data_IF_091724872117
#
_entry.id   IF_091724872117
#
_cell.length_a   1.000
_cell.length_b   1.000
_cell.length_c   1.000
_cell.angle_alpha   90.00
_cell.angle_beta   90.00
_cell.angle_gamma   90.00
#
_symmetry.space_group_name_H-M   'P 1'
#
loop_
_entity.id
_entity.type
_entity.pdbx_description
1 polymer ?
#
# COMPACT_ATOMS: atom_id res chain seq x y z
N UNK A 1 -12.87 -0.64 -6.96
CA UNK A 1 -11.62 0.76 -8.01
C UNK A 1 -11.90 -0.32 -9.67
N UNK A 2 -12.06 0.33 -10.46
CA UNK A 2 -12.20 -0.06 -11.90
C UNK A 2 -10.90 -0.05 -12.74
N UNK A 3 -10.05 0.92 -12.32
CA UNK A 3 -8.39 1.03 -12.71
C UNK A 3 -7.62 0.92 -11.85
N UNK A 4 -6.28 0.51 -12.20
CA UNK A 4 -5.47 0.01 -11.65
C UNK A 4 -3.86 0.77 -13.07
N UNK A 5 -3.45 1.84 -11.72
CA UNK A 5 -2.14 2.37 -12.08
C UNK A 5 -2.24 3.43 -13.69
N UNK A 6 -3.60 3.47 -14.08
CA UNK A 6 -3.99 4.07 -15.41
C UNK A 6 -4.20 3.48 -16.37
N UNK A 7 -3.19 2.13 -16.32
CA UNK A 7 -3.48 1.49 -17.33
C UNK A 7 -4.49 1.23 -18.25
N UNK A 8 -4.91 1.04 -19.32
CA UNK A 8 -6.11 0.34 -20.48
C UNK A 8 -7.43 1.40 -19.65
N UNK A 9 -6.77 2.72 -18.86
CA UNK A 9 -8.17 3.55 -18.67
C UNK A 9 -8.84 4.44 -19.20
N UNK A 10 -10.05 4.45 -19.75
CA UNK A 10 -10.92 5.12 -20.56
C UNK A 10 -12.39 5.08 -19.81
N UNK A 11 -13.03 6.54 -20.19
CA UNK A 11 -14.12 6.94 -19.58
C UNK A 11 -14.14 6.53 -18.00
N UNK A 12 -13.46 7.16 -17.33
CA UNK A 12 -13.35 6.62 -15.81
C UNK A 12 -14.99 7.18 -15.37
N UNK A 13 -15.18 8.62 -15.69
CA UNK A 13 -16.69 8.66 -14.85
C UNK A 13 -17.63 8.28 -15.27
N UNK A 14 -17.59 7.61 -16.18
CA UNK A 14 -18.60 6.49 -16.34
C UNK A 14 -18.46 5.74 -15.72
N UNK A 15 -17.46 4.72 -15.58
CA UNK A 15 -17.23 3.81 -14.78
C UNK A 15 -17.72 3.85 -13.03
N UNK A 16 -17.35 5.69 -12.79
CA UNK A 16 -17.69 5.40 -11.64
C UNK A 16 -19.16 5.53 -11.32
N UNK A 17 -20.05 6.42 -12.26
CA UNK A 17 -21.34 6.53 -12.27
C UNK A 17 -21.93 5.28 -12.56
N UNK A 18 -21.56 4.44 -13.24
CA UNK A 18 -22.18 3.09 -13.37
C UNK A 18 -21.59 2.03 -12.00
N UNK A 19 -20.71 1.94 -11.27
CA UNK A 19 -20.61 1.68 -9.74
C UNK A 19 -21.37 1.82 -8.83
N UNK A 20 -21.98 3.58 -8.80
CA UNK A 20 -22.59 4.01 -8.04
C UNK A 20 -24.02 3.99 -7.93
N UNK A 21 -24.32 3.88 -9.26
CA UNK A 21 -25.37 3.16 -9.55
C UNK A 21 -26.35 1.81 -9.00
N UNK A 22 -25.22 0.88 -9.13
CA UNK A 22 -24.99 -0.48 -8.24
C UNK A 22 -25.41 -0.36 -6.95
N UNK A 23 -23.85 0.38 -6.57
CA UNK A 23 -24.10 0.30 -5.08
C UNK A 23 -23.36 2.04 -4.81
N UNK A 24 -24.00 2.76 -4.13
CA UNK A 24 -23.50 3.90 -3.71
C UNK A 24 -23.29 3.93 -2.30
N UNK A 25 -22.94 2.82 -1.79
CA UNK A 25 -22.82 2.94 -0.09
C UNK A 25 -21.36 2.74 0.46
N UNK A 26 -20.33 2.62 -0.92
CA UNK A 26 -18.62 2.15 -0.60
C UNK A 26 -18.22 3.54 -1.66
N UNK A 27 -17.15 3.67 -0.88
CA UNK A 27 -15.90 4.76 -1.68
C UNK A 27 -15.33 4.38 -2.90
N UNK A 28 -15.57 5.11 -3.89
CA UNK A 28 -14.87 4.60 -5.14
C UNK A 28 -13.40 5.33 -5.83
N UNK A 29 -12.63 4.48 -5.87
CA UNK A 29 -11.09 4.75 -6.21
C UNK A 29 -11.09 4.74 -7.74
N UNK A 30 -11.37 5.55 -8.12
CA UNK A 30 -11.50 5.24 -9.95
C UNK A 30 -10.19 5.12 -10.49
N UNK A 31 -9.27 5.35 -10.28
CA UNK A 31 -7.88 4.87 -10.70
C UNK A 31 -6.93 4.70 -9.45
N UNK A 32 -6.54 4.09 -9.16
CA UNK A 32 -5.32 3.53 -8.24
C UNK A 32 -3.92 4.02 -8.56
N UNK A 33 -3.38 4.41 -7.63
CA UNK A 33 -2.11 5.66 -8.41
C UNK A 33 -1.90 5.92 -8.99
N UNK A 34 -1.40 6.10 -9.96
CA UNK A 34 -1.24 7.01 -11.37
C UNK A 34 -2.30 7.69 -11.87
N UNK A 35 -2.54 8.84 -13.08
CA UNK A 35 -3.11 8.95 -13.73
C UNK A 35 -4.69 9.25 -13.23
N UNK A 36 -4.21 10.49 -12.37
CA UNK A 36 -5.81 10.74 -11.45
C UNK A 36 -6.66 11.04 -12.39
N UNK A 37 -7.70 10.79 -12.55
CA UNK A 37 -9.06 11.77 -13.95
C UNK A 37 -10.23 12.76 -12.91
N UNK A 38 -9.90 12.49 -11.43
CA UNK A 38 -10.84 13.69 -10.61
C UNK A 38 -12.19 13.13 -10.36
N UNK A 39 -12.58 12.03 -11.26
CA UNK A 39 -14.03 11.75 -10.79
C UNK A 39 -14.70 10.36 -9.28
N UNK A 40 -13.31 10.27 -9.13
CA UNK A 40 -13.25 9.35 -7.43
C UNK A 40 -13.76 10.13 -6.16
N UNK A 41 -13.88 9.17 -5.24
CA UNK A 41 -13.75 9.75 -3.87
C UNK A 41 -12.67 10.04 -3.42
N UNK A 42 -11.85 8.94 -4.00
CA UNK A 42 -9.87 9.14 -3.02
C UNK A 42 -8.86 9.16 -4.26
N UNK A 43 -8.18 10.16 -3.56
CA UNK A 43 -6.88 10.60 -4.52
C UNK A 43 -6.20 9.24 -3.97
N UNK A 44 -5.56 8.92 -5.27
CA UNK A 44 -4.99 7.53 -4.82
C UNK A 44 -3.14 7.69 -5.66
N UNK A 45 -2.77 6.92 -4.52
CA UNK A 45 -1.18 7.08 -5.06
C UNK A 45 -0.76 5.58 -4.67
N UNK A 46 0.46 5.68 -5.79
CA UNK A 46 1.36 4.29 -5.60
C UNK A 46 2.20 4.73 -5.30
N UNK A 47 3.23 4.12 -4.46
CA UNK A 47 4.92 4.70 -4.12
C UNK A 47 5.89 3.69 -3.96
N UNK A 48 6.62 3.17 -4.62
CA UNK A 48 7.81 2.56 -4.33
C UNK A 48 9.06 2.83 -4.21
N UNK A 49 9.26 3.99 -5.16
CA UNK A 49 10.68 4.61 -5.25
C UNK A 49 10.97 5.69 -4.97
N UNK A 50 10.09 6.68 -4.95
CA UNK A 50 10.60 8.31 -4.45
C UNK A 50 10.27 8.17 -2.95
N UNK A 51 10.70 9.41 -2.90
CA UNK A 51 10.02 10.38 -1.51
C UNK A 51 8.88 10.47 -1.28
N UNK A 52 8.26 9.56 -0.45
CA UNK A 52 6.53 10.17 -0.37
C UNK A 52 6.34 11.77 -0.38
N UNK A 53 5.33 12.25 -1.06
CA UNK A 53 4.99 13.65 -0.87
C UNK A 53 3.50 13.46 -0.87
N UNK A 54 3.12 13.88 0.40
CA UNK A 54 1.17 14.06 0.44
C UNK A 54 1.60 15.92 0.64
N UNK A 55 0.01 16.24 -0.76
CA UNK A 55 0.00 17.62 -0.77
C UNK A 55 -1.50 17.32 -0.41
N UNK A 56 -2.35 18.02 0.53
CA UNK A 56 -3.74 18.65 0.77
C UNK A 56 -4.49 18.73 -0.39
N UNK A 57 -5.12 17.72 -0.76
CA UNK A 57 -6.36 17.43 -1.38
C UNK A 57 -8.19 18.01 -0.77
N UNK A 58 -8.76 18.39 -1.94
CA UNK A 58 -10.26 17.93 -1.50
C UNK A 58 -11.01 16.71 -1.20
N UNK A 59 -10.45 15.52 -1.70
CA UNK A 59 -10.75 14.17 -2.17
C UNK A 59 -9.54 13.39 -0.69
N UNK A 60 -9.97 12.17 0.24
CA UNK A 60 -9.10 11.61 1.11
C UNK A 60 -8.06 11.06 0.31
N UNK A 61 -7.37 11.45 1.07
CA UNK A 61 -5.96 11.03 -0.07
C UNK A 61 -5.47 9.75 0.53
N UNK A 62 -5.12 8.21 -0.30
CA UNK A 62 -4.71 7.17 -0.17
C UNK A 62 -3.62 6.96 -0.61
N UNK A 63 -2.40 6.01 0.18
CA UNK A 63 -1.31 5.93 -0.23
C UNK A 63 -1.63 4.05 -0.59
N UNK A 64 -2.28 3.78 -1.46
CA UNK A 64 -3.19 2.34 -1.86
C UNK A 64 -2.36 1.33 -2.14
N UNK A 65 -0.97 2.05 -2.99
CA UNK A 65 0.31 0.53 -2.83
C UNK A 65 1.40 1.45 -2.43
N UNK A 66 2.42 0.51 -1.50
CA UNK A 66 3.24 1.09 -1.38
C UNK A 66 4.32 -0.04 -0.56
N UNK A 67 5.47 0.11 -0.13
CA UNK A 67 6.34 -0.91 0.14
C UNK A 67 7.04 -1.57 -0.68
N UNK A 68 6.47 -3.23 -1.03
CA UNK A 68 7.01 -3.86 -2.11
C UNK A 68 8.44 -4.69 -1.62
N UNK A 69 8.13 -5.08 -0.12
CA UNK A 69 10.45 -5.05 -0.18
C UNK A 69 10.14 -6.55 -0.21
N UNK A 70 10.76 -7.26 -1.26
CA UNK A 70 11.50 -9.09 -1.56
C UNK A 70 12.27 -9.02 -0.19
N UNK A 71 11.53 -10.32 0.01
CA UNK A 71 12.56 -11.54 0.96
C UNK A 71 12.30 -12.94 0.35
N UNK A 72 12.99 -13.31 -0.33
CA UNK A 72 12.66 -14.79 -0.81
C UNK A 72 13.35 -15.26 0.45
N UNK A 73 12.31 -15.98 1.23
CA UNK A 73 12.56 -16.87 2.42
C UNK A 73 12.32 -18.05 2.38
N UNK A 74 14.12 -18.63 2.88
CA UNK A 74 14.54 -19.89 2.82
C UNK A 74 13.19 -20.79 3.20
N UNK A 75 13.32 -21.74 2.40
CA UNK A 75 12.12 -22.56 2.36
C UNK A 75 10.68 -22.93 1.73
N UNK A 76 10.39 -21.11 1.34
CA UNK A 76 9.38 -20.73 0.88
C UNK A 76 9.14 -20.17 -0.19
N UNK A 77 10.30 -20.38 -1.09
CA UNK A 77 10.10 -19.41 -2.57
C UNK A 77 9.08 -20.32 -3.48
N UNK A 78 8.37 -19.62 -3.86
CA UNK A 78 8.16 -20.00 -5.13
C UNK A 78 8.57 -20.31 -5.74
N UNK A 79 8.56 -20.96 -6.96
CA UNK A 79 9.39 -22.41 -8.08
C UNK A 79 9.57 -21.80 -9.11
N UNK A 80 9.75 -20.26 -9.22
CA UNK A 80 9.89 -18.86 -10.29
C UNK A 80 10.81 -18.37 -9.88
N UNK A 81 11.29 -17.35 -10.90
CA UNK A 81 12.21 -16.14 -10.67
C UNK A 81 11.32 -14.93 -9.65
N UNK A 82 11.88 -15.03 -9.05
CA UNK A 82 11.47 -14.10 -7.97
C UNK A 82 11.37 -12.14 -7.83
N UNK A 83 10.48 -11.16 -8.01
CA UNK A 83 10.34 -9.90 -7.78
C UNK A 83 9.98 -9.33 -6.67
N UNK A 84 10.12 -8.01 -6.78
CA UNK A 84 9.99 -6.82 -5.75
C UNK A 84 11.26 -5.55 -5.72
N UNK A 85 10.37 -4.42 -4.68
CA UNK A 85 11.10 -3.50 -4.86
C UNK A 85 12.17 -3.00 -4.10
N UNK A 86 13.28 -4.13 -4.31
CA UNK A 86 14.47 -3.90 -3.39
C UNK A 86 14.48 -5.48 -2.84
N UNK A 87 15.21 -5.92 -2.20
CA UNK A 87 15.57 -7.33 -1.93
C UNK A 87 16.39 -7.33 -0.34
N UNK A 88 15.60 -7.75 0.84
CA UNK A 88 15.88 -7.85 2.03
C UNK A 88 16.70 -8.98 1.69
N UNK A 89 17.41 -9.22 2.32
CA UNK A 89 18.45 -10.23 3.05
C UNK A 89 18.03 -11.50 3.95
N UNK A 90 17.91 -10.72 5.37
CA UNK A 90 17.11 -11.27 6.18
C UNK A 90 15.73 -11.19 7.07
N UNK A 91 15.39 -11.68 7.73
CA UNK A 91 14.21 -11.28 8.61
C UNK A 91 14.34 -9.64 9.44
N UNK A 92 15.36 -9.68 9.88
CA UNK A 92 15.69 -8.71 10.79
C UNK A 92 15.91 -7.17 9.68
N UNK A 93 16.75 -7.31 8.62
CA UNK A 93 16.90 -6.37 7.84
C UNK A 93 15.55 -6.21 7.08
N UNK A 94 14.24 -7.01 6.55
CA UNK A 94 13.15 -7.17 6.18
C UNK A 94 12.25 -6.03 7.43
N UNK A 95 12.23 -6.76 8.70
CA UNK A 95 11.77 -5.79 9.46
C UNK A 95 12.41 -4.19 9.73
N UNK A 96 13.59 -4.35 9.67
CA UNK A 96 14.39 -3.03 9.89
C UNK A 96 14.05 -1.73 8.93
N UNK A 97 13.88 -2.26 7.53
CA UNK A 97 13.13 -1.57 6.48
C UNK A 97 11.71 -1.36 6.31
N UNK A 98 10.88 -1.93 6.77
CA UNK A 98 9.66 -1.72 6.97
C UNK A 98 9.47 -0.84 8.25
N UNK A 99 10.17 -1.05 9.61
CA UNK A 99 10.45 0.36 10.17
C UNK A 99 10.79 1.43 10.07
N UNK A 100 11.59 1.27 9.23
CA UNK A 100 12.29 2.58 8.83
C UNK A 100 10.99 3.72 8.17
N UNK A 101 10.66 2.54 7.02
CA UNK A 101 9.43 3.27 5.67
C UNK A 101 8.49 4.16 6.70
N UNK A 102 7.60 3.12 7.62
CA UNK A 102 6.88 3.37 7.95
C UNK A 102 6.50 4.72 8.97
N UNK A 103 7.93 4.65 10.08
CA UNK A 103 8.28 5.59 11.00
C UNK A 103 8.56 7.05 10.16
N UNK A 104 9.63 6.95 9.36
CA UNK A 104 10.71 7.60 8.73
C UNK A 104 9.88 8.49 7.64
N UNK A 105 8.83 7.62 6.41
CA UNK A 105 8.38 7.90 5.21
C UNK A 105 6.79 8.26 5.34
N UNK A 106 6.43 7.58 6.04
CA UNK A 106 5.05 7.14 6.38
C UNK A 106 4.15 8.46 7.02
N UNK A 107 4.92 7.90 8.38
CA UNK A 107 3.90 8.70 10.09
C UNK A 107 4.02 10.26 9.75
N UNK A 108 5.28 10.78 9.22
CA UNK A 108 5.00 12.06 9.08
C UNK A 108 3.66 12.81 7.72
N UNK A 109 3.63 12.00 6.91
CA UNK A 109 2.23 12.40 5.99
C UNK A 109 1.46 12.33 6.33
N UNK A 110 0.49 11.54 7.34
CA UNK A 110 -0.59 11.75 8.16
C UNK A 110 -0.74 13.40 8.68
N UNK A 111 0.30 14.24 8.99
CA UNK A 111 0.20 15.21 9.33
C UNK A 111 -0.24 15.98 8.43
N UNK A 112 -0.10 15.59 6.64
CA UNK A 112 -0.62 16.37 5.67
C UNK A 112 -1.35 15.85 4.97
N UNK A 113 -2.56 14.93 5.75
CA UNK A 113 -3.52 14.52 5.21
C UNK A 113 -3.86 13.17 4.33
N UNK A 114 -2.58 12.40 4.56
CA UNK A 114 -2.55 11.09 4.35
C UNK A 114 -3.67 10.32 5.03
N UNK A 115 -4.51 9.83 5.28
CA UNK A 115 -5.46 9.41 5.61
C UNK A 115 -5.71 7.82 5.58
N UNK A 116 -5.38 6.98 4.40
CA UNK A 116 -5.37 5.22 3.80
C UNK A 116 -4.23 5.06 3.83
N UNK A 117 -3.97 3.56 4.17
CA UNK A 117 -2.61 3.13 3.36
C UNK A 117 -2.62 1.39 3.38
N UNK A 118 -2.15 1.29 1.96
CA UNK A 118 -2.64 -0.21 1.80
C UNK A 118 -0.93 -0.60 1.57
N UNK A 119 -0.65 -1.81 2.14
CA UNK A 119 0.67 -1.90 2.33
C UNK A 119 0.64 -3.44 1.20
N UNK A 120 1.53 -3.23 0.26
CA UNK A 120 2.11 -4.42 -0.69
C UNK A 120 3.09 -5.07 -0.38
N UNK A 121 3.09 -6.40 0.32
CA UNK A 121 1.28 -6.99 0.28
C UNK A 121 1.60 -8.06 1.36
N UNK A 122 -0.19 -8.32 1.80
CA UNK A 122 0.04 -9.29 3.13
C UNK A 122 0.53 -10.31 2.79
N UNK A 123 0.29 -10.81 1.49
CA UNK A 123 1.09 -12.68 1.56
C UNK A 123 2.14 -12.62 0.34
N UNK A 124 2.95 -13.42 -0.34
CA UNK A 124 3.71 -13.19 -1.49
C UNK A 124 2.78 -13.90 -2.23
N UNK A 125 3.06 -13.40 -3.90
CA UNK A 125 1.77 -13.85 -5.22
C UNK A 125 2.24 -14.47 -5.72
N UNK A 126 2.22 -15.29 -6.83
CA UNK A 126 3.47 -15.19 -7.95
C UNK A 126 4.74 -15.30 -7.75
N UNK A 127 5.05 -14.90 -8.25
CA UNK A 127 6.81 -14.11 -8.44
C UNK A 127 6.68 -13.03 -7.66
N UNK A 128 6.27 -12.30 -7.08
CA UNK A 128 6.29 -11.47 -5.94
C UNK A 128 6.46 -12.30 -4.62
N UNK A 129 7.71 -11.52 -4.53
CA UNK A 129 8.04 -12.31 -2.57
C UNK A 129 8.28 -10.81 -1.76
N UNK A 130 7.13 -9.94 -2.18
CA UNK A 130 7.23 -9.00 -1.17
C UNK A 130 6.04 -8.96 0.17
N UNK A 131 5.42 -10.14 0.19
CA UNK A 131 4.48 -9.98 1.16
C UNK A 131 5.48 -10.28 2.83
N UNK A 132 3.93 -10.00 3.65
CA UNK A 132 4.48 -10.39 5.29
C UNK A 132 4.39 -11.76 5.45
N UNK A 133 3.21 -11.80 4.78
CA UNK A 133 3.37 -13.61 5.10
C UNK A 133 4.39 -14.46 3.50
N UNK A 134 4.97 -15.37 3.91
CA UNK A 134 5.07 -16.55 2.69
C UNK A 134 4.12 -16.79 1.78
N UNK A 135 4.22 -17.13 0.49
CA UNK A 135 3.70 -17.58 -0.51
C UNK A 135 2.65 -19.36 0.40
N UNK A 136 3.46 -19.83 0.63
CA UNK A 136 2.28 -21.01 1.52
C UNK A 136 1.26 -20.67 2.73
N UNK A 137 1.50 -19.55 2.92
CA UNK A 137 0.84 -18.75 4.21
C UNK A 137 1.65 -19.55 5.27
N UNK A 138 2.61 -20.10 5.64
CA UNK A 138 2.99 -20.87 6.85
C UNK A 138 3.62 -19.84 7.79
N UNK A 139 4.29 -19.03 7.06
CA UNK A 139 5.47 -18.12 8.18
C UNK A 139 4.91 -16.66 7.72
N UNK A 140 5.07 -16.19 8.66
CA UNK A 140 5.58 -14.94 8.75
C UNK A 140 6.46 -14.14 8.55
N UNK A 141 7.22 -13.41 7.60
CA UNK A 141 8.30 -13.00 7.19
C UNK A 141 9.05 -11.95 8.63
N UNK A 142 8.30 -11.00 8.53
CA UNK A 142 9.29 -9.96 9.18
C UNK A 142 8.92 -10.03 11.07
N UNK A 143 9.72 -9.83 11.63
CA UNK A 143 9.15 -9.56 13.39
C UNK A 143 7.38 -9.18 13.54
N UNK A 144 6.84 -9.69 14.31
CA UNK A 144 5.76 -9.86 14.15
C UNK A 144 5.22 -8.57 15.21
N UNK A 145 6.05 -8.82 16.14
CA UNK A 145 5.31 -7.83 17.36
C UNK A 145 6.28 -6.50 17.05
N UNK A 146 7.32 -6.27 15.96
CA UNK A 146 7.98 -5.13 15.28
C UNK A 146 6.49 -4.26 15.05
N UNK A 147 6.08 -5.34 13.93
CA UNK A 147 5.01 -4.69 12.80
C UNK A 147 3.52 -4.39 13.41
N UNK A 148 3.39 -5.17 14.54
CA UNK A 148 1.72 -4.71 15.56
C UNK A 148 2.24 -3.39 15.96
N UNK A 149 3.69 -2.96 16.92
CA UNK A 149 4.01 -1.57 17.53
C UNK A 149 3.96 -1.00 16.02
N UNK A 150 4.79 -0.67 15.27
CA UNK A 150 4.47 0.44 14.33
C UNK A 150 3.20 0.42 13.80
N UNK A 151 1.97 -0.40 14.05
CA UNK A 151 1.11 -0.25 13.03
C UNK A 151 0.44 0.43 14.54
N UNK A 152 0.36 0.17 15.51
CA UNK A 152 0.15 0.88 16.96
C UNK A 152 0.63 2.29 16.61
N UNK A 153 1.64 2.81 16.35
CA UNK A 153 2.33 4.23 16.28
C UNK A 153 1.19 4.97 15.39
N UNK A 154 1.58 4.27 14.07
CA UNK A 154 0.82 4.99 12.98
C UNK A 154 -0.87 5.09 13.21
N UNK A 155 -1.07 4.20 13.74
CA UNK A 155 -3.04 4.61 14.45
C UNK A 155 -3.31 5.57 15.23
N UNK A 156 -2.05 5.70 16.28
CA UNK A 156 -2.04 6.57 17.23
C UNK A 156 -2.28 8.55 16.75
N UNK A 157 -1.12 8.28 15.71
CA UNK A 157 -0.77 9.36 15.43
C UNK A 157 -1.63 9.94 14.61
N UNK A 158 -2.27 8.86 13.74
CA UNK A 158 -4.07 9.56 12.54
C UNK A 158 -4.42 9.88 13.88
N UNK A 159 -4.93 9.09 14.90
CA UNK A 159 -5.99 9.47 15.75
C UNK A 159 -5.57 10.74 16.51
N UNK A 160 -4.52 11.36 16.63
CA UNK A 160 -4.20 12.35 17.12
C UNK A 160 -4.16 13.01 15.58
N UNK A 161 -4.23 13.50 14.59
CA UNK A 161 -4.16 14.34 13.57
C UNK A 161 -5.45 14.80 13.19
N UNK A 162 -6.51 13.69 13.41
CA UNK A 162 -8.11 13.97 13.44
C UNK A 162 -8.97 15.32 13.83
N UNK A 163 -8.29 15.05 15.41
CA UNK A 163 -8.97 15.83 16.37
C UNK A 163 -8.90 17.41 15.96
#
# INVERSE_FOLDING_TARGET
MPFNEGWGQYDAAGAVQAIRALDDTRLVDEASGWYDQGGGDVYSLHNYFYPLRVRPQTRTVALSEYGGIAWPMPGHEPPRKTYGYGTAKSREELTARYKKMQLGTVLPQLQKGLSALVYTQLTDVEDEVNGLFTYDRTAIKPDANAVRSVNAALAAEFARVIK
#
